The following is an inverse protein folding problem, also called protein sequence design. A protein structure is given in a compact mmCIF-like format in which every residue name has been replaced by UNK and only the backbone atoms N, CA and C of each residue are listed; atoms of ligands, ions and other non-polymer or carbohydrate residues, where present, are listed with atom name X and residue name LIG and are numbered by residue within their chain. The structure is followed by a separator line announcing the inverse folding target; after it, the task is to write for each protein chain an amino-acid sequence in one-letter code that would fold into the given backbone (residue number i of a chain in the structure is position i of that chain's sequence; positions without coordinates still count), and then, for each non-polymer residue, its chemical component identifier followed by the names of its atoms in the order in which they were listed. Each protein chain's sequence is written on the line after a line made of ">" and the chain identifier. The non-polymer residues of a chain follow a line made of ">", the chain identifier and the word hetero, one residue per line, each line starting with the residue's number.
data_IF_766570650584
#
_entry.id   IF_766570650584
#
_cell.length_a   1.000
_cell.length_b   1.000
_cell.length_c   1.000
_cell.angle_alpha   90.00
_cell.angle_beta   90.00
_cell.angle_gamma   90.00
#
_symmetry.space_group_name_H-M   'P 1'
#
loop_
_entity.id
_entity.type
_entity.pdbx_description
1 polymer ?
#
# COMPACT_ATOMS: atom_id res chain seq x y z
N UNK A 1 -31.81 8.27 11.56
CA UNK A 1 -31.43 7.05 11.06
C UNK A 1 -29.61 7.22 11.45
N UNK A 2 -29.05 6.17 11.91
CA UNK A 2 -28.06 6.78 12.10
C UNK A 2 -26.63 6.32 10.80
N UNK A 3 -25.83 6.41 10.96
CA UNK A 3 -24.34 6.13 9.64
C UNK A 3 -24.53 5.08 9.38
N UNK A 4 -24.77 4.25 10.29
CA UNK A 4 -24.66 2.21 10.25
C UNK A 4 -25.93 2.15 9.19
N UNK A 5 -27.23 2.36 9.87
CA UNK A 5 -28.61 2.14 9.41
C UNK A 5 -28.14 2.73 7.69
N UNK A 6 -27.74 4.11 7.57
CA UNK A 6 -27.76 4.44 6.15
C UNK A 6 -26.53 3.55 5.05
N UNK A 7 -25.90 3.70 5.88
CA UNK A 7 -24.54 2.26 4.73
C UNK A 7 -25.50 1.29 4.62
N UNK A 8 -26.21 0.42 5.41
CA UNK A 8 -26.72 -0.91 5.30
C UNK A 8 -27.53 -0.53 4.58
N UNK A 9 -28.29 0.50 4.66
CA UNK A 9 -29.54 0.61 3.65
C UNK A 9 -29.35 1.01 1.93
N UNK A 10 -27.99 1.55 1.97
CA UNK A 10 -27.52 1.47 0.36
C UNK A 10 -27.05 0.44 0.52
N UNK A 11 -26.07 -0.68 0.90
CA UNK A 11 -26.04 -2.01 0.67
C UNK A 11 -26.98 -2.90 0.47
N UNK A 12 -28.10 -2.22 0.70
CA UNK A 12 -29.34 -3.25 0.31
C UNK A 12 -29.82 -2.98 -1.41
N UNK A 13 -29.87 -1.54 -1.12
CA UNK A 13 -30.34 -0.64 -2.55
C UNK A 13 -29.56 -1.00 -3.66
N UNK A 14 -28.18 -1.00 -3.59
CA UNK A 14 -27.14 -1.36 -4.35
C UNK A 14 -26.49 -3.01 -4.69
N UNK A 15 -27.41 -3.77 -4.00
CA UNK A 15 -27.27 -5.49 -3.82
C UNK A 15 -28.26 -5.88 -5.52
N UNK A 16 -29.23 -4.96 -5.75
CA UNK A 16 -29.89 -4.96 -6.50
C UNK A 16 -29.67 -3.62 -7.93
N UNK A 17 -28.97 -3.05 -7.73
CA UNK A 17 -28.95 -1.97 -8.50
C UNK A 17 -27.43 -1.48 -8.61
N UNK A 18 -26.72 -0.75 -9.44
CA UNK A 18 -25.53 -0.28 -9.42
C UNK A 18 -25.25 0.77 -8.97
N UNK A 19 -23.86 0.77 -8.21
CA UNK A 19 -23.11 1.69 -7.34
C UNK A 19 -23.17 3.17 -7.82
N UNK A 20 -23.26 4.51 -7.00
CA UNK A 20 -23.13 5.54 -7.53
C UNK A 20 -21.62 5.61 -6.54
N UNK A 21 -20.76 6.34 -7.78
CA UNK A 21 -19.51 7.07 -7.09
C UNK A 21 -19.23 7.58 -6.12
N UNK A 22 -20.13 8.18 -5.91
CA UNK A 22 -20.60 9.75 -4.84
C UNK A 22 -21.01 9.24 -3.43
N UNK A 23 -22.11 8.28 -3.74
CA UNK A 23 -22.60 7.44 -2.70
C UNK A 23 -21.74 6.59 -2.05
N UNK A 24 -21.24 5.95 -2.82
CA UNK A 24 -19.80 5.24 -2.45
C UNK A 24 -19.09 5.94 -1.69
N UNK A 25 -18.32 6.83 -2.37
CA UNK A 25 -17.39 7.83 -1.18
C UNK A 25 -17.94 8.04 -0.08
N UNK A 26 -19.04 8.91 0.05
CA UNK A 26 -19.89 9.06 1.19
C UNK A 26 -19.95 7.93 2.12
N UNK A 27 -20.34 6.65 1.80
CA UNK A 27 -20.43 5.91 2.32
C UNK A 27 -18.77 5.57 3.27
N UNK A 28 -17.65 5.77 2.70
CA UNK A 28 -16.59 5.36 2.25
C UNK A 28 -16.23 5.74 3.71
N UNK A 29 -16.42 7.36 3.43
CA UNK A 29 -15.70 8.44 4.30
C UNK A 29 -16.62 8.42 5.95
N UNK A 30 -17.78 7.88 5.89
CA UNK A 30 -18.26 7.77 7.08
C UNK A 30 -18.01 6.73 7.98
N UNK A 31 -17.57 5.38 7.36
CA UNK A 31 -17.14 4.26 7.62
C UNK A 31 -15.60 4.54 9.33
N UNK A 32 -14.97 5.50 9.23
CA UNK A 32 -13.94 5.40 10.76
C UNK A 32 -15.06 6.54 11.71
N UNK A 33 -16.01 6.73 11.94
CA UNK A 33 -17.14 7.15 12.63
C UNK A 33 -17.66 5.51 13.11
N UNK A 34 -17.70 4.80 12.59
CA UNK A 34 -18.67 2.88 13.00
C UNK A 34 -18.08 2.59 14.04
N UNK A 35 -18.86 2.33 15.24
CA UNK A 35 -17.98 1.24 16.31
C UNK A 35 -17.59 -0.16 15.60
N UNK A 36 -17.05 -0.77 16.58
CA UNK A 36 -16.31 -2.09 16.16
C UNK A 36 -17.39 -2.90 15.64
N UNK A 37 -18.25 -3.13 15.90
CA UNK A 37 -19.55 -3.74 15.95
C UNK A 37 -20.31 -3.53 14.66
N UNK A 38 -20.40 -2.43 14.41
CA UNK A 38 -20.94 -1.74 13.17
C UNK A 38 -20.14 -1.66 12.20
N UNK A 39 -18.35 -2.15 11.97
CA UNK A 39 -18.14 -1.92 11.11
C UNK A 39 -17.14 -3.88 10.49
N UNK A 40 -17.56 -4.59 11.74
CA UNK A 40 -17.44 -5.59 11.40
C UNK A 40 -18.95 -6.75 11.06
N UNK A 41 -20.18 -5.79 11.08
CA UNK A 41 -21.40 -5.74 10.30
C UNK A 41 -21.37 -5.69 8.86
N UNK A 42 -20.47 -4.38 8.76
CA UNK A 42 -20.55 -4.01 6.71
C UNK A 42 -19.36 -4.99 6.30
N UNK A 43 -18.36 -5.54 6.99
CA UNK A 43 -17.57 -6.46 7.02
C UNK A 43 -17.52 -7.64 6.57
N UNK A 44 -18.92 -7.86 7.19
CA UNK A 44 -19.16 -9.73 6.84
C UNK A 44 -20.69 -9.55 5.99
N UNK A 45 -20.95 -8.83 5.72
CA UNK A 45 -22.04 -8.29 5.26
C UNK A 45 -22.16 -9.23 3.47
N UNK A 46 -23.41 -10.43 3.86
CA UNK A 46 -23.50 -10.77 2.39
C UNK A 46 -23.79 -10.28 1.18
N UNK A 47 -24.15 -8.97 1.45
CA UNK A 47 -24.62 -8.31 0.35
C UNK A 47 -23.40 -7.36 -0.42
N UNK A 48 -22.53 -7.50 -0.09
CA UNK A 48 -21.19 -6.93 -0.40
C UNK A 48 -20.07 -7.99 -1.29
N UNK A 49 -19.83 -8.09 -2.40
CA UNK A 49 -18.66 -9.27 -2.76
C UNK A 49 -17.73 -9.00 -2.16
N UNK A 50 -16.34 -9.92 -1.85
CA UNK A 50 -15.33 -10.21 -0.86
C UNK A 50 -14.49 -8.70 -1.43
N UNK A 51 -14.60 -8.67 -2.44
CA UNK A 51 -13.67 -7.52 -3.04
C UNK A 51 -14.29 -6.11 -2.84
N UNK A 52 -15.44 -5.65 -2.77
CA UNK A 52 -15.99 -4.69 -2.72
C UNK A 52 -15.44 -3.69 -1.87
N UNK A 53 -14.85 -2.35 -2.90
CA UNK A 53 -14.88 -1.16 -1.78
C UNK A 53 -15.14 -0.93 -0.37
N UNK A 54 -16.38 -1.38 0.10
CA UNK A 54 -16.58 -1.11 1.27
C UNK A 54 -15.86 -2.53 2.57
N UNK A 55 -16.05 -3.33 1.65
CA UNK A 55 -15.45 -4.13 2.40
C UNK A 55 -14.21 -4.44 2.91
N UNK A 56 -13.37 -3.55 1.67
CA UNK A 56 -12.38 -3.21 2.07
C UNK A 56 -11.71 -1.92 3.17
N UNK A 57 -12.44 -0.88 3.15
CA UNK A 57 -12.51 0.14 3.92
C UNK A 57 -12.56 -0.23 5.44
N UNK A 58 -13.61 -1.28 5.93
CA UNK A 58 -14.01 -1.45 6.45
C UNK A 58 -13.08 -2.00 7.20
N UNK A 59 -12.21 -3.32 6.70
CA UNK A 59 -11.29 -4.01 6.91
C UNK A 59 -9.54 -2.94 7.20
N UNK A 60 -9.88 -1.93 6.18
CA UNK A 60 -8.51 -1.21 6.68
C UNK A 60 -9.07 -0.31 8.44
N UNK A 61 -10.22 0.09 8.47
CA UNK A 61 -10.22 0.70 10.18
C UNK A 61 -10.50 -0.30 10.88
N UNK A 62 -10.73 -1.44 11.06
CA UNK A 62 -10.95 -2.60 11.93
C UNK A 62 -9.39 -2.86 12.50
N UNK A 63 -8.53 -3.15 11.52
CA UNK A 63 -7.00 -3.23 11.31
C UNK A 63 -6.48 -2.50 11.25
N UNK A 64 -6.61 -1.01 11.77
CA UNK A 64 -5.39 0.13 11.60
C UNK A 64 -4.58 -0.25 12.83
N UNK A 65 -4.97 -0.42 13.86
CA UNK A 65 -4.29 -0.70 14.57
C UNK A 65 -3.06 -1.78 14.78
N UNK A 66 -3.57 -2.88 14.04
CA UNK A 66 -2.77 -4.51 13.98
C UNK A 66 -2.10 -3.57 12.58
N UNK A 67 -2.24 -3.12 11.60
CA UNK A 67 -1.26 -2.51 10.30
C UNK A 67 -0.22 -1.95 11.21
N UNK A 68 -0.94 -0.80 11.80
CA UNK A 68 -0.12 0.23 12.58
C UNK A 68 1.38 -0.44 13.31
N UNK A 69 0.87 -1.23 14.56
CA UNK A 69 2.29 -1.87 15.01
C UNK A 69 2.89 -2.93 14.28
N UNK A 70 2.40 -3.59 13.14
CA UNK A 70 3.30 -4.20 12.31
C UNK A 70 4.55 -3.52 11.59
N UNK A 71 3.94 -2.11 10.94
CA UNK A 71 4.96 -1.59 10.22
C UNK A 71 5.67 -0.75 10.94
N UNK A 72 5.00 -0.57 12.59
CA UNK A 72 6.87 0.18 13.67
C UNK A 72 7.74 -1.10 14.07
N UNK A 73 7.20 -2.61 14.51
CA UNK A 73 8.04 -3.81 14.46
C UNK A 73 8.42 -3.43 13.42
N UNK A 74 8.09 -3.63 11.84
CA UNK A 74 8.84 -3.84 10.56
C UNK A 74 10.41 -1.94 10.59
N UNK A 75 9.62 -0.83 11.10
CA UNK A 75 10.66 0.10 10.89
C UNK A 75 11.84 -0.15 11.60
N UNK A 76 11.29 -0.62 13.21
CA UNK A 76 12.59 -0.98 14.78
C UNK A 76 13.25 -2.27 13.78
N UNK A 77 12.96 -2.82 12.94
CA UNK A 77 13.89 -3.84 12.68
C UNK A 77 15.44 -3.70 12.25
N UNK A 78 16.51 -4.06 12.18
CA UNK A 78 17.66 -3.72 11.41
C UNK A 78 17.39 -4.67 10.06
N UNK A 79 18.45 -3.93 9.46
CA UNK A 79 18.66 -4.65 7.50
C UNK A 79 18.61 -6.48 7.64
N UNK A 80 19.08 -6.35 8.67
CA UNK A 80 19.46 -8.31 8.27
C UNK A 80 18.82 -8.83 8.36
N UNK A 81 18.04 -8.54 9.76
CA UNK A 81 15.98 -8.90 10.38
C UNK A 81 15.00 -8.78 9.08
N UNK A 82 15.46 -7.90 8.40
CA UNK A 82 14.06 -7.24 7.67
C UNK A 82 14.30 -7.81 6.31
N UNK A 83 15.78 -8.36 5.95
CA UNK A 83 16.22 -8.99 4.89
C UNK A 83 15.94 -10.72 4.53
N UNK A 84 16.14 -10.89 5.70
CA UNK A 84 15.60 -12.49 6.54
C UNK A 84 14.04 -12.81 6.26
N UNK A 85 13.16 -11.69 6.75
CA UNK A 85 11.97 -11.67 6.75
C UNK A 85 11.37 -11.42 5.12
N UNK A 86 12.27 -10.54 4.43
CA UNK A 86 12.10 -10.27 3.15
C UNK A 86 11.87 -11.77 2.19
N UNK A 87 12.82 -12.91 2.32
CA UNK A 87 13.09 -13.69 1.29
C UNK A 87 12.12 -14.75 1.55
N UNK A 88 11.38 -14.57 2.98
CA UNK A 88 10.12 -15.22 3.03
C UNK A 88 9.19 -15.28 2.37
N UNK A 89 8.82 -15.64 1.13
CA UNK A 89 7.63 -14.98 0.29
C UNK A 89 6.20 -15.62 0.82
N UNK A 90 6.46 -16.44 2.13
CA UNK A 90 5.08 -16.82 2.56
C UNK A 90 4.65 -15.75 3.73
N UNK A 91 5.72 -14.47 4.34
CA UNK A 91 5.43 -14.12 4.99
C UNK A 91 4.52 -13.03 4.23
N UNK A 92 3.66 -12.60 5.20
CA UNK A 92 2.22 -11.37 4.88
C UNK A 92 2.81 -10.14 5.43
N UNK A 93 4.08 -10.03 5.38
CA UNK A 93 4.97 -9.00 5.25
C UNK A 93 5.54 -8.51 4.11
N UNK A 94 5.92 -9.40 3.33
CA UNK A 94 7.01 -8.83 2.05
C UNK A 94 6.15 -7.72 1.09
N UNK A 95 5.42 -7.06 1.18
CA UNK A 95 4.46 -5.98 0.62
C UNK A 95 5.23 -4.66 1.74
N UNK A 96 5.21 -4.90 3.12
CA UNK A 96 5.39 -3.84 3.81
C UNK A 96 7.13 -3.49 3.90
N UNK A 97 7.89 -4.77 4.63
CA UNK A 97 8.91 -5.25 4.00
C UNK A 97 9.79 -4.13 2.64
N UNK A 98 9.28 -4.32 1.80
CA UNK A 98 9.94 -3.76 0.33
C UNK A 98 9.29 -2.49 0.71
N UNK A 99 8.14 -2.03 1.00
CA UNK A 99 8.20 -0.21 1.14
C UNK A 99 9.12 0.72 2.29
N UNK A 100 10.06 -0.59 3.24
CA UNK A 100 10.69 0.10 4.01
C UNK A 100 11.98 0.12 3.89
N UNK A 101 12.13 -1.27 2.84
CA UNK A 101 13.62 -0.91 2.13
C UNK A 101 13.55 -0.31 1.36
N UNK A 102 12.99 0.15 0.56
CA UNK A 102 12.65 1.28 -0.55
C UNK A 102 12.83 2.61 0.06
N UNK A 103 12.15 2.77 0.87
CA UNK A 103 12.58 4.12 2.00
C UNK A 103 13.59 4.43 2.48
N UNK A 104 14.34 3.50 2.94
CA UNK A 104 15.33 3.50 3.64
C UNK A 104 16.49 3.33 2.36
N UNK A 105 16.90 2.90 1.30
CA UNK A 105 17.64 3.35 0.07
C UNK A 105 16.98 4.69 -0.12
N UNK A 106 16.16 5.22 -0.28
CA UNK A 106 15.95 6.15 -1.17
C UNK A 106 16.77 7.84 0.62
N UNK A 107 16.74 7.14 1.90
CA UNK A 107 17.58 8.15 2.45
C UNK A 107 18.94 7.56 2.93
N UNK A 108 19.75 6.48 1.67
CA UNK A 108 21.15 6.88 1.52
C UNK A 108 21.42 5.47 2.64
N UNK A 109 20.52 4.85 3.31
CA UNK A 109 20.96 3.65 4.03
C UNK A 109 20.80 2.36 3.77
N UNK A 110 22.13 1.29 3.55
CA UNK A 110 22.19 -0.08 3.40
C UNK A 110 22.30 0.08 1.93
N UNK A 111 21.85 0.93 1.08
CA UNK A 111 21.52 0.74 -0.11
C UNK A 111 22.87 -0.14 -0.71
N UNK A 112 23.68 -0.55 -0.69
CA UNK A 112 24.33 -1.86 -1.19
C UNK A 112 23.24 -3.45 -1.14
N UNK A 113 23.00 -3.56 -0.03
CA UNK A 113 22.85 -4.52 1.05
C UNK A 113 21.35 -4.72 0.42
N UNK A 114 20.60 -3.34 0.23
CA UNK A 114 19.29 -3.35 -0.50
C UNK A 114 19.35 -3.56 -1.76
N UNK A 115 19.82 -2.91 -2.64
CA UNK A 115 20.27 -3.75 -3.78
C UNK A 115 20.85 -4.98 -4.64
N UNK A 116 21.50 -5.42 -3.33
CA UNK A 116 21.82 -6.34 -3.76
C UNK A 116 20.43 -7.34 -3.94
N UNK A 117 19.82 -6.92 -2.92
CA UNK A 117 18.29 -8.29 -2.43
C UNK A 117 17.40 -8.27 -3.64
N UNK A 118 17.21 -6.49 -4.39
CA UNK A 118 16.26 -6.41 -4.88
C UNK A 118 16.76 -6.92 -6.50
N UNK A 119 18.00 -6.87 -6.85
CA UNK A 119 18.49 -7.47 -8.27
C UNK A 119 18.27 -8.64 -8.03
N UNK A 120 18.37 -9.67 -7.01
CA UNK A 120 17.96 -11.08 -6.90
C UNK A 120 16.65 -11.37 -7.01
N UNK A 121 15.53 -10.50 -6.72
CA UNK A 121 13.94 -10.78 -6.35
C UNK A 121 13.32 -10.17 -7.63
N UNK A 122 12.55 -9.79 -7.84
CA UNK A 122 11.84 -10.11 -8.87
C UNK A 122 11.85 -8.44 -9.72
N UNK A 123 11.49 -9.17 -10.85
CA UNK A 123 11.48 -7.82 -12.53
C UNK A 123 11.65 -6.91 -11.84
N UNK A 124 9.99 -6.39 -10.83
CA UNK A 124 10.21 -4.87 -10.95
C UNK A 124 10.59 -4.87 -9.78
N UNK A 125 11.34 -4.82 -9.03
CA UNK A 125 12.19 -4.60 -7.80
C UNK A 125 13.92 -4.63 -8.46
N UNK A 126 13.89 -4.87 -9.55
CA UNK A 126 15.29 -5.07 -10.53
C UNK A 126 15.27 -3.90 -10.95
N UNK A 127 14.04 -3.04 -11.62
CA UNK A 127 13.60 -2.05 -12.62
C UNK A 127 13.51 -0.90 -11.82
N UNK A 128 13.15 -1.23 -10.92
CA UNK A 128 13.24 -0.41 -9.35
C UNK A 128 14.53 0.78 -9.29
N UNK A 129 15.50 -0.48 -8.80
CA UNK A 129 16.97 -0.01 -8.48
C UNK A 129 17.51 0.50 -9.77
N UNK A 130 17.27 0.03 -11.12
CA UNK A 130 17.79 0.91 -12.06
C UNK A 130 17.40 1.89 -12.31
N UNK A 131 16.44 2.31 -11.56
CA UNK A 131 15.39 3.62 -12.01
C UNK A 131 15.97 4.31 -11.01
N UNK A 132 16.61 4.11 -9.83
CA UNK A 132 17.10 5.01 -8.64
C UNK A 132 18.40 5.33 -9.01
N UNK A 133 19.52 4.49 -9.61
CA UNK A 133 20.82 4.46 -9.64
C UNK A 133 20.31 5.42 -11.42
N UNK A 134 20.08 5.58 -12.07
CA UNK A 134 19.67 6.15 -13.11
C UNK A 134 19.33 7.47 -12.53
N UNK A 135 18.11 7.93 -12.36
CA UNK A 135 18.29 8.75 -10.89
C UNK A 135 19.41 9.28 -10.45
N UNK A 136 19.53 9.47 -9.89
CA UNK A 136 21.22 9.66 -9.35
C UNK A 136 22.16 10.18 -9.87
N UNK A 137 21.85 9.39 -11.53
CA UNK A 137 23.17 10.01 -12.32
C UNK A 137 22.80 10.71 -13.61
N UNK A 138 21.64 10.91 -13.59
CA UNK A 138 21.19 11.45 -14.52
C UNK A 138 19.93 12.95 -13.82
N UNK A 139 19.55 12.86 -13.02
CA UNK A 139 18.49 13.43 -12.82
C UNK A 139 16.83 12.94 -12.98
N UNK A 140 15.99 13.36 -12.28
CA UNK A 140 14.56 12.79 -12.70
C UNK A 140 14.06 13.03 -14.14
N UNK A 141 13.74 12.10 -14.73
CA UNK A 141 13.00 12.21 -15.84
C UNK A 141 11.22 12.35 -15.86
N UNK A 142 10.98 12.98 -14.80
CA UNK A 142 9.57 13.11 -14.77
C UNK A 142 9.56 14.64 -14.72
N UNK A 143 10.38 15.44 -14.81
CA UNK A 143 10.08 16.78 -15.18
C UNK A 143 9.68 17.30 -16.21
N UNK A 144 9.09 17.45 -16.90
CA UNK A 144 8.29 18.13 -18.52
C UNK A 144 9.47 18.75 -19.58
N UNK A 145 10.84 19.02 -18.75
CA UNK A 145 11.71 19.82 -19.48
C UNK A 145 13.24 19.33 -19.06
N UNK A 146 13.68 18.13 -19.75
CA UNK A 146 15.09 17.79 -20.28
C UNK A 146 15.09 17.22 -21.46
N UNK A 147 16.04 18.63 -21.91
CA UNK A 147 16.91 18.00 -23.22
C UNK A 147 18.25 16.97 -22.62
N UNK A 148 17.61 15.77 -22.90
CA UNK A 148 19.22 15.21 -23.03
C UNK A 148 20.11 15.87 -22.91
N UNK A 149 20.95 15.77 -21.52
CA UNK A 149 22.65 16.18 -22.08
C UNK A 149 23.38 15.44 -22.72
N UNK A 150 23.19 15.36 -24.16
CA UNK A 150 24.37 13.98 -25.12
C UNK A 150 25.51 14.25 -24.23
N UNK A 151 25.67 12.56 -23.94
CA UNK A 151 27.58 12.58 -23.58
C UNK A 151 28.10 13.56 -24.44
N UNK A 152 29.22 13.90 -24.22
CA UNK A 152 30.84 14.58 -24.68
C UNK A 152 31.55 13.81 -24.98
N UNK A 153 32.00 13.11 -26.26
CA UNK A 153 33.01 12.45 -26.49
C UNK A 153 33.94 13.37 -26.91
N UNK A 154 35.00 13.37 -25.51
CA UNK A 154 36.45 13.31 -25.96
C UNK A 154 37.09 12.61 -26.61
#
# INVERSE_FOLDING_TARGET
>A
MTDYEYIMAQCRKYHFTQWDENVLRECQSIMPNLTRDELVGVYRSRLLGDRHPLKQTAFKVLFADKVGKREERIKALDIDALIEEFKDKKSGNVALIRKELRERYKAGKDKQKIAGIFNVSTKSDQQWVKSQIRKERYGDSGNNNYQWKKPSWK
#
